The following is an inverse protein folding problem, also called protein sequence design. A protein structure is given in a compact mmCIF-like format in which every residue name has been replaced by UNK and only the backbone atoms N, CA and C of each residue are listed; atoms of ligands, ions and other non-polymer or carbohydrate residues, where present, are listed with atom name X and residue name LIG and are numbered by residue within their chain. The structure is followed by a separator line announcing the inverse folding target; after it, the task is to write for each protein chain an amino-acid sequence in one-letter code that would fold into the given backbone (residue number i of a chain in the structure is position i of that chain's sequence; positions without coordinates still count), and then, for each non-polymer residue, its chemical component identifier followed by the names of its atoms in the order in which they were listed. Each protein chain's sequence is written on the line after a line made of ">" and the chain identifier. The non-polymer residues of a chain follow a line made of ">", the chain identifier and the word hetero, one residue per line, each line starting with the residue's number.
data_IF_775915834955
#
_entry.id   IF_775915834955
#
_cell.length_a   1.000
_cell.length_b   1.000
_cell.length_c   1.000
_cell.angle_alpha   90.00
_cell.angle_beta   90.00
_cell.angle_gamma   90.00
#
_symmetry.space_group_name_H-M   'P 1'
#
loop_
_entity.id
_entity.type
_entity.pdbx_description
1 polymer ?
#
# COMPACT_ATOMS: atom_id res chain seq x y z
N UNK A 1 6.16 -12.55 3.42
CA UNK A 1 7.19 -12.00 4.34
C UNK A 1 8.70 -13.03 4.41
N UNK A 2 9.38 -12.98 5.11
CA UNK A 2 10.55 -13.75 6.16
C UNK A 2 11.08 -12.73 7.42
N UNK A 3 11.05 -13.17 7.99
CA UNK A 3 11.86 -12.91 9.71
C UNK A 3 12.81 -13.43 10.21
N UNK A 4 13.56 -12.76 10.62
CA UNK A 4 14.76 -13.32 11.38
C UNK A 4 14.57 -13.10 12.78
N UNK A 5 14.32 -13.84 13.71
CA UNK A 5 14.29 -13.77 15.28
C UNK A 5 15.65 -13.50 16.32
N UNK A 6 15.62 -12.65 16.76
CA UNK A 6 17.17 -12.20 17.70
C UNK A 6 16.38 -12.35 19.36
N UNK A 7 17.56 -12.44 19.65
CA UNK A 7 17.76 -12.33 21.40
C UNK A 7 16.85 -13.61 21.85
N UNK A 8 17.26 -14.53 21.35
CA UNK A 8 16.46 -15.97 21.49
C UNK A 8 17.46 -16.47 22.83
N UNK A 9 17.75 -16.61 24.21
CA UNK A 9 18.22 -17.45 24.92
C UNK A 9 18.62 -19.05 24.51
N UNK A 10 20.37 -19.14 24.90
CA UNK A 10 20.90 -20.11 24.22
C UNK A 10 20.38 -21.40 24.93
N UNK A 11 19.71 -21.46 26.37
CA UNK A 11 18.95 -23.26 26.73
C UNK A 11 17.76 -23.15 25.99
N UNK A 12 17.12 -22.11 24.93
CA UNK A 12 16.21 -22.64 24.62
C UNK A 12 15.64 -23.45 23.80
N UNK A 13 15.04 -24.25 24.27
CA UNK A 13 14.83 -25.91 23.32
C UNK A 13 13.66 -25.99 22.53
N UNK A 14 12.82 -24.55 22.32
CA UNK A 14 11.44 -24.33 21.61
C UNK A 14 11.32 -23.37 21.22
N UNK A 15 11.34 -22.59 19.62
CA UNK A 15 10.84 -21.80 19.57
C UNK A 15 9.83 -21.32 18.50
N UNK A 16 8.83 -20.76 18.89
CA UNK A 16 7.55 -20.62 17.60
C UNK A 16 7.15 -19.56 17.14
N UNK A 17 6.47 -19.24 16.38
CA UNK A 17 5.88 -17.89 15.92
C UNK A 17 4.20 -18.45 15.59
N UNK A 18 3.59 -17.70 16.94
CA UNK A 18 2.11 -17.46 16.47
C UNK A 18 1.58 -16.43 15.53
N UNK A 19 0.81 -16.81 14.85
CA UNK A 19 0.81 -15.98 13.69
C UNK A 19 -0.71 -15.24 13.63
N UNK A 20 -1.05 -14.45 14.00
CA UNK A 20 -2.88 -14.37 14.31
C UNK A 20 -3.07 -13.29 13.08
N UNK A 21 -4.40 -13.66 12.23
CA UNK A 21 -5.24 -13.25 11.11
C UNK A 21 -6.36 -13.26 11.47
N UNK A 22 -7.07 -12.07 10.90
CA UNK A 22 -8.89 -12.26 11.23
C UNK A 22 -9.55 -13.14 12.74
N UNK A 23 -8.72 -13.20 13.86
CA UNK A 23 -9.16 -14.19 14.45
C UNK A 23 -8.50 -15.76 14.75
N UNK A 24 -7.72 -16.01 13.58
CA UNK A 24 -7.66 -17.54 13.91
C UNK A 24 -5.95 -17.64 13.91
N UNK A 25 -5.64 -18.03 15.03
CA UNK A 25 -3.83 -18.40 15.27
C UNK A 25 -3.75 -19.43 14.84
N UNK A 26 -2.40 -19.49 14.36
CA UNK A 26 -1.91 -20.56 13.62
C UNK A 26 -0.26 -20.67 14.53
N UNK A 27 -0.12 -21.76 15.03
CA UNK A 27 1.54 -21.96 15.43
C UNK A 27 2.36 -22.27 14.88
N UNK A 28 3.87 -22.01 14.66
CA UNK A 28 4.84 -22.37 13.42
C UNK A 28 6.15 -22.68 14.24
N UNK A 29 6.41 -23.79 14.48
CA UNK A 29 7.78 -24.11 15.25
C UNK A 29 8.81 -23.46 14.03
N UNK A 30 10.30 -23.16 14.93
CA UNK A 30 11.02 -22.46 13.89
C UNK A 30 11.99 -23.53 14.12
N UNK A 31 12.75 -23.27 12.92
CA UNK A 31 14.38 -23.94 13.15
C UNK A 31 15.38 -23.19 12.96
N UNK A 32 16.83 -23.35 13.40
CA UNK A 32 17.90 -22.54 13.40
C UNK A 32 18.63 -23.13 11.94
N UNK A 33 18.98 -22.57 11.42
CA UNK A 33 19.63 -22.07 10.27
C UNK A 33 20.87 -21.35 10.33
N UNK A 34 22.15 -21.61 10.90
CA UNK A 34 23.38 -20.71 10.67
C UNK A 34 23.30 -20.41 12.66
N UNK A 35 22.74 -21.14 13.00
CA UNK A 35 22.56 -20.28 14.61
C UNK A 35 21.70 -19.11 14.52
N UNK A 36 20.54 -19.04 13.68
CA UNK A 36 19.84 -17.89 13.97
C UNK A 36 18.13 -18.41 13.92
N UNK A 37 17.25 -18.16 14.73
CA UNK A 37 15.80 -18.83 14.26
C UNK A 37 15.50 -18.24 13.26
N UNK A 38 14.40 -18.63 11.79
CA UNK A 38 14.15 -18.01 10.94
C UNK A 38 12.49 -18.31 11.07
N UNK A 39 11.52 -17.55 10.73
CA UNK A 39 10.20 -17.90 10.05
C UNK A 39 10.29 -17.45 9.20
N UNK A 40 9.63 -18.85 7.75
CA UNK A 40 9.21 -17.99 6.58
C UNK A 40 7.78 -18.70 6.56
N UNK A 41 6.84 -18.13 6.06
CA UNK A 41 5.34 -18.68 5.86
C UNK A 41 5.45 -19.82 5.10
N UNK A 42 4.73 -20.85 4.66
CA UNK A 42 4.66 -21.61 4.50
C UNK A 42 4.04 -21.37 2.77
N UNK A 43 2.98 -20.74 2.86
CA UNK A 43 2.68 -19.86 1.64
C UNK A 43 3.01 -18.28 2.00
N UNK A 44 2.81 -17.79 0.36
CA UNK A 44 2.23 -15.83 1.05
C UNK A 44 1.16 -15.78 1.13
N UNK A 45 0.90 -14.86 1.96
CA UNK A 45 0.12 -14.14 3.08
C UNK A 45 -1.19 -13.27 2.42
N UNK A 46 -2.44 -13.26 2.45
CA UNK A 46 -2.98 -12.45 1.71
C UNK A 46 -3.37 -11.03 2.29
N UNK A 47 -3.52 -10.14 1.37
CA UNK A 47 -3.60 -8.78 2.24
C UNK A 47 -4.61 -8.67 3.26
N UNK A 48 -4.07 -8.01 4.23
CA UNK A 48 -4.73 -7.93 5.55
C UNK A 48 -3.64 -7.44 6.97
N UNK A 49 -4.53 -7.15 7.67
CA UNK A 49 -3.75 -7.48 9.22
C UNK A 49 -2.86 -8.51 9.68
N UNK A 50 -1.71 -8.88 10.20
CA UNK A 50 -1.34 -9.58 10.98
C UNK A 50 -0.77 -9.50 11.95
N UNK A 51 -0.54 -10.20 13.11
CA UNK A 51 -0.04 -9.73 14.60
C UNK A 51 1.01 -11.26 14.79
N UNK A 52 2.05 -11.12 15.09
CA UNK A 52 3.30 -12.16 15.22
C UNK A 52 3.46 -12.13 16.91
N UNK A 53 3.74 -13.55 17.73
CA UNK A 53 3.93 -13.52 18.68
C UNK A 53 5.11 -14.37 18.52
N UNK A 54 6.37 -14.11 19.27
CA UNK A 54 7.15 -15.36 19.04
C UNK A 54 7.23 -15.96 20.96
N UNK A 55 7.58 -17.30 20.62
CA UNK A 55 7.15 -18.10 21.83
C UNK A 55 8.63 -18.46 22.17
N UNK A 56 8.93 -18.65 23.43
CA UNK A 56 10.02 -19.44 23.54
C UNK A 56 9.92 -20.53 25.26
N UNK A 57 10.15 -21.62 24.74
CA UNK A 57 10.47 -23.18 26.17
C UNK A 57 11.86 -23.42 26.32
N UNK A 58 12.78 -22.85 27.39
CA UNK A 58 13.62 -23.34 27.91
C UNK A 58 13.83 -24.56 28.00
N UNK A 59 15.19 -25.25 28.59
CA UNK A 59 14.96 -26.63 29.64
C UNK A 59 14.53 -26.85 30.66
N UNK A 60 13.88 -26.03 31.32
CA UNK A 60 13.39 -26.11 32.44
C UNK A 60 12.08 -26.06 32.31
N UNK A 61 11.33 -25.99 31.31
CA UNK A 61 10.00 -25.76 30.78
C UNK A 61 9.24 -24.35 31.12
N UNK A 62 9.97 -23.33 31.13
CA UNK A 62 9.82 -21.98 31.28
C UNK A 62 9.21 -21.65 30.26
N UNK A 63 8.06 -20.75 29.59
CA UNK A 63 7.79 -19.98 28.38
C UNK A 63 7.86 -18.59 28.45
N UNK A 64 8.36 -17.87 27.67
CA UNK A 64 8.13 -16.11 27.41
C UNK A 64 7.54 -16.23 25.95
N UNK A 65 6.96 -15.05 26.31
CA UNK A 65 6.68 -14.43 25.15
C UNK A 65 7.28 -12.97 24.39
N UNK A 66 6.88 -13.06 23.26
CA UNK A 66 7.16 -11.12 22.85
C UNK A 66 6.49 -10.77 23.22
N UNK A 67 6.26 -8.81 22.79
CA UNK A 67 5.75 -8.34 22.64
C UNK A 67 4.71 -8.43 21.21
N UNK A 68 3.52 -7.92 20.38
CA UNK A 68 3.20 -8.37 19.29
C UNK A 68 4.29 -7.79 18.39
N UNK A 69 4.04 -7.98 17.31
CA UNK A 69 4.70 -7.13 15.79
C UNK A 69 3.46 -7.44 15.16
N UNK A 70 2.87 -6.18 14.50
CA UNK A 70 1.90 -6.26 13.75
C UNK A 70 2.91 -6.10 12.32
N UNK A 71 2.04 -6.51 11.11
CA UNK A 71 2.28 -6.24 9.78
C UNK A 71 1.05 -6.34 8.89
N UNK A 72 0.87 -5.05 8.39
CA UNK A 72 0.22 -4.86 7.16
C UNK A 72 0.77 -5.75 5.82
N UNK A 73 -0.04 -6.58 5.46
CA UNK A 73 0.24 -7.06 4.05
C UNK A 73 -1.16 -6.52 3.30
N UNK A 74 -0.33 -5.68 1.97
CA UNK A 74 -1.25 -4.90 1.44
C UNK A 74 -0.43 -5.19 -0.41
N UNK A 75 -1.04 -5.59 -1.32
CA UNK A 75 -0.25 -5.71 -2.59
C UNK A 75 -1.23 -4.86 -3.51
N UNK A 76 -2.41 -4.45 -3.24
CA UNK A 76 -3.03 -3.71 -4.04
C UNK A 76 -3.42 -2.27 -4.09
N UNK A 77 -3.32 -1.24 -4.93
CA UNK A 77 -4.15 -0.11 -4.67
C UNK A 77 -5.07 -0.20 -6.22
N UNK A 78 -5.79 1.32 -6.41
CA UNK A 78 -6.88 1.81 -7.16
C UNK A 78 -7.18 3.41 -7.60
N UNK A 79 -7.13 3.79 -8.35
CA UNK A 79 -8.15 4.69 -9.02
C UNK A 79 -9.70 4.48 -9.29
N UNK A 80 -10.00 5.22 -8.43
CA UNK A 80 -11.44 4.93 -8.04
C UNK A 80 -12.50 5.54 -8.71
N UNK A 81 -11.90 6.81 -9.39
CA UNK A 81 -12.68 8.37 -9.75
C UNK A 81 -11.43 9.62 -10.74
N UNK A 82 -11.88 9.93 -11.44
CA UNK A 82 -11.06 11.00 -12.13
C UNK A 82 -12.50 12.14 -12.74
N UNK A 83 -12.70 12.88 -12.53
CA UNK A 83 -13.67 13.83 -12.53
C UNK A 83 -12.66 15.57 -13.65
N UNK A 84 -13.05 15.65 -13.90
CA UNK A 84 -12.63 17.19 -14.79
C UNK A 84 -13.73 18.00 -14.15
N UNK A 85 -13.20 18.79 -13.29
CA UNK A 85 -13.93 20.00 -12.44
C UNK A 85 -14.57 21.23 -13.13
N UNK A 86 -13.31 21.37 -13.70
CA UNK A 86 -14.25 22.91 -15.12
C UNK A 86 -14.75 22.24 -16.33
N UNK A 87 -15.89 21.57 -16.07
CA UNK A 87 -16.33 20.37 -17.08
C UNK A 87 -17.51 21.99 -17.37
N UNK A 88 -17.47 21.95 -18.57
CA UNK A 88 -18.04 23.25 -19.00
C UNK A 88 -18.89 22.98 -20.32
N UNK A 89 -20.13 23.39 -20.47
CA UNK A 89 -21.48 22.77 -21.09
C UNK A 89 -21.96 21.94 -21.07
N UNK A 90 -21.61 20.55 -21.60
CA UNK A 90 -22.99 19.46 -20.46
C UNK A 90 -22.24 19.10 -19.62
N UNK A 91 -22.68 18.45 -18.48
CA UNK A 91 -21.74 17.83 -17.27
C UNK A 91 -21.17 16.09 -17.67
N UNK A 92 -20.17 15.93 -17.54
CA UNK A 92 -19.95 14.69 -16.99
C UNK A 92 -19.72 14.68 -18.92
N UNK A 93 -19.31 15.07 -19.57
CA UNK A 93 -18.95 15.05 -21.47
C UNK A 93 -17.16 14.75 -21.19
N UNK A 94 -16.69 15.51 -20.60
CA UNK A 94 -15.07 15.83 -20.25
C UNK A 94 -14.99 16.73 -21.55
N UNK A 95 -15.85 17.75 -21.83
CA UNK A 95 -15.38 18.21 -22.72
C UNK A 95 -15.18 19.74 -22.31
N UNK A 96 -14.31 20.71 -22.25
CA UNK A 96 -14.33 22.13 -21.81
C UNK A 96 -13.50 23.25 -22.35
N UNK A 97 -13.78 24.74 -22.31
CA UNK A 97 -13.12 25.50 -22.91
C UNK A 97 -12.37 26.23 -22.06
N UNK A 98 -12.25 25.81 -21.23
CA UNK A 98 -10.95 25.95 -19.90
C UNK A 98 -9.82 25.93 -20.83
N UNK A 99 -9.00 26.51 -21.46
CA UNK A 99 -6.71 26.02 -21.06
C UNK A 99 -6.84 25.75 -19.70
N UNK A 100 -6.95 25.82 -18.98
CA UNK A 100 -6.43 25.41 -17.41
C UNK A 100 -7.16 24.17 -16.74
N UNK A 101 -7.54 23.26 -18.00
CA UNK A 101 -8.02 22.11 -16.81
C UNK A 101 -7.71 22.01 -15.47
N UNK A 102 -8.86 21.32 -14.43
CA UNK A 102 -9.05 21.19 -12.87
C UNK A 102 -9.38 19.75 -13.14
N UNK A 103 -9.10 18.69 -12.32
CA UNK A 103 -8.71 17.56 -12.14
C UNK A 103 -9.41 16.97 -10.72
N UNK A 104 -9.98 16.39 -10.31
CA UNK A 104 -10.06 15.82 -8.89
C UNK A 104 -9.76 14.27 -9.06
N UNK A 105 -8.90 13.45 -8.42
CA UNK A 105 -8.84 12.12 -8.75
C UNK A 105 -9.43 11.59 -7.07
N UNK A 106 -9.81 10.16 -7.32
CA UNK A 106 -10.71 9.65 -5.90
C UNK A 106 -9.65 8.33 -5.76
N UNK A 107 -8.92 8.03 -5.12
CA UNK A 107 -8.24 6.86 -4.43
C UNK A 107 -8.93 6.64 -3.20
N UNK A 108 -8.00 5.42 -2.90
CA UNK A 108 -7.91 4.94 -1.18
C UNK A 108 -7.19 6.04 -0.27
N UNK A 109 -7.17 5.72 0.92
CA UNK A 109 -7.07 6.74 1.81
C UNK A 109 -5.49 6.10 2.16
N UNK A 110 -5.30 5.36 1.96
CA UNK A 110 -3.92 5.13 2.18
C UNK A 110 -2.49 5.12 1.30
N UNK A 111 -3.29 5.91 -0.49
CA UNK A 111 -2.68 6.62 -1.39
C UNK A 111 -1.71 7.54 -0.81
N UNK A 112 -0.82 7.82 -0.93
CA UNK A 112 0.74 9.17 -0.56
C UNK A 112 0.95 9.83 -1.84
N UNK A 113 0.75 9.06 -3.43
CA UNK A 113 1.01 9.96 -4.01
C UNK A 113 0.43 9.77 -5.09
N UNK A 114 -0.03 11.09 -5.87
CA UNK A 114 -1.11 11.10 -7.27
C UNK A 114 -0.38 12.10 -8.59
N UNK A 115 -0.12 11.32 -10.08
CA UNK A 115 0.22 12.25 -10.34
C UNK A 115 -0.05 12.05 -11.97
N UNK A 116 -0.51 13.17 -12.77
CA UNK A 116 -1.24 12.99 -13.81
C UNK A 116 0.16 13.23 -15.01
N UNK A 117 -0.75 12.89 -16.46
CA UNK A 117 -0.03 13.10 -17.36
C UNK A 117 -0.90 13.43 -18.52
N UNK A 118 -0.55 14.55 -19.38
CA UNK A 118 -1.03 14.71 -20.86
C UNK A 118 -0.51 14.73 -21.64
N UNK A 119 0.37 14.30 -21.91
CA UNK A 119 0.91 14.00 -22.72
C UNK A 119 1.74 12.53 -23.26
N UNK A 120 0.98 11.44 -22.65
CA UNK A 120 0.87 9.86 -22.94
C UNK A 120 2.54 9.41 -21.71
N UNK A 121 2.60 10.28 -20.54
CA UNK A 121 3.22 9.94 -19.49
C UNK A 121 4.84 10.50 -20.06
N UNK A 122 4.86 11.34 -20.73
CA UNK A 122 6.44 11.94 -20.61
C UNK A 122 6.66 12.82 -19.77
N UNK A 123 5.64 13.82 -19.38
CA UNK A 123 5.74 14.52 -18.68
C UNK A 123 4.79 14.06 -17.15
N UNK A 124 4.96 14.47 -16.36
CA UNK A 124 4.20 14.04 -15.05
C UNK A 124 4.03 15.65 -14.14
N UNK A 125 2.91 15.73 -13.28
CA UNK A 125 2.82 16.70 -12.48
C UNK A 125 1.79 16.41 -11.14
N UNK A 126 2.36 16.25 -10.52
CA UNK A 126 2.35 16.07 -8.71
C UNK A 126 0.98 16.46 -8.32
N UNK A 127 -0.52 15.79 -8.28
CA UNK A 127 -1.91 16.66 -7.24
C UNK A 127 -1.16 16.66 -5.77
N UNK A 128 -2.29 17.63 -5.97
CA UNK A 128 -2.23 18.36 -4.15
C UNK A 128 -3.17 17.60 -3.35
N UNK A 129 -3.05 16.63 -2.17
CA UNK A 129 -4.16 15.95 -1.30
C UNK A 129 -4.95 17.16 -0.61
N UNK A 130 -6.29 17.23 -0.76
CA UNK A 130 -7.16 17.90 -0.26
C UNK A 130 -7.89 17.25 0.83
N UNK A 131 -8.03 16.06 0.86
CA UNK A 131 -8.79 15.09 2.09
C UNK A 131 -8.40 13.63 2.00
N UNK A 132 -8.76 12.91 2.78
CA UNK A 132 -8.57 11.41 2.90
C UNK A 132 -8.93 10.76 1.15
N UNK A 133 -8.01 10.57 0.69
CA UNK A 133 -8.67 9.66 -0.63
C UNK A 133 -8.64 10.93 -2.02
N UNK A 134 -8.75 12.07 -1.57
CA UNK A 134 -8.98 12.91 -2.32
C UNK A 134 -7.84 14.18 -2.96
N UNK A 135 -7.66 14.14 -4.26
CA UNK A 135 -6.64 14.88 -4.90
C UNK A 135 -6.93 16.10 -5.87
N UNK A 136 -6.42 17.08 -6.19
CA UNK A 136 -6.89 17.94 -7.14
C UNK A 136 -5.56 18.38 -7.73
N UNK A 137 -5.76 18.56 -8.60
CA UNK A 137 -4.74 19.04 -9.51
C UNK A 137 -5.47 20.67 -10.54
N UNK A 138 -4.52 21.58 -10.54
CA UNK A 138 -4.98 22.32 -11.57
C UNK A 138 -3.57 22.69 -12.41
N UNK A 139 -3.91 22.25 -13.61
CA UNK A 139 -3.15 23.16 -14.73
C UNK A 139 -2.65 24.71 -14.67
N UNK A 140 -1.61 25.08 -14.59
CA UNK A 140 -0.88 26.47 -14.05
C UNK A 140 -0.63 27.14 -15.28
N UNK A 141 -0.81 26.04 -16.44
CA UNK A 141 -0.51 26.72 -17.95
C UNK A 141 -1.63 26.56 -18.77
N UNK A 142 -1.65 27.62 -19.94
CA UNK A 142 -2.62 27.16 -20.99
C UNK A 142 -1.98 25.84 -21.79
N UNK A 143 -2.98 24.91 -21.91
CA UNK A 143 -2.90 24.02 -22.49
C UNK A 143 -3.30 24.14 -24.16
N UNK A 144 -2.89 23.03 -25.16
CA UNK A 144 -3.14 23.46 -26.70
C UNK A 144 -4.61 23.75 -26.70
N UNK A 145 -5.60 23.83 -27.59
CA UNK A 145 -6.53 22.97 -28.07
C UNK A 145 -6.99 22.03 -28.56
N UNK A 146 -7.83 21.00 -28.22
CA UNK A 146 -8.04 19.50 -29.29
C UNK A 146 -8.11 18.21 -28.31
N UNK A 147 -7.54 17.92 -28.68
CA UNK A 147 -8.18 16.01 -27.94
C UNK A 147 -6.77 15.75 -26.76
N UNK A 148 -7.00 15.64 -25.84
CA UNK A 148 -5.76 15.12 -24.72
C UNK A 148 -5.68 13.99 -24.14
N UNK A 149 -4.87 13.49 -23.66
CA UNK A 149 -5.53 12.21 -23.33
C UNK A 149 -4.63 12.14 -21.45
N UNK A 150 -5.81 11.83 -21.02
CA UNK A 150 -5.32 12.44 -19.74
C UNK A 150 -4.77 10.67 -18.85
N UNK A 151 -3.38 10.90 -18.22
CA UNK A 151 -2.62 9.53 -17.63
C UNK A 151 -2.68 10.37 -15.96
N UNK A 152 -3.57 9.17 -15.35
CA UNK A 152 -3.33 9.53 -13.64
C UNK A 152 -2.57 8.24 -13.22
N UNK A 153 -1.61 8.41 -12.37
CA UNK A 153 -0.57 7.43 -11.85
C UNK A 153 -0.95 7.62 -10.09
N UNK A 154 -1.42 6.58 -9.06
CA UNK A 154 -1.72 6.65 -7.96
C UNK A 154 -0.50 5.47 -7.32
N UNK A 155 0.04 5.71 -6.42
CA UNK A 155 0.84 5.26 -5.11
C UNK A 155 0.82 5.20 -3.82
N UNK A 156 0.26 3.97 -2.73
CA UNK A 156 -0.03 3.65 -1.86
C UNK A 156 1.04 3.49 -0.67
N UNK A 157 1.29 3.29 0.35
CA UNK A 157 2.29 3.48 1.33
C UNK A 157 3.07 2.66 1.13
N UNK A 158 2.30 0.91 0.64
CA UNK A 158 2.87 -0.40 0.26
C UNK A 158 3.83 -0.19 -0.69
N UNK A 159 4.11 1.21 -1.38
CA UNK A 159 4.61 1.04 -3.05
C UNK A 159 3.70 0.36 -4.39
N UNK A 160 2.45 -0.23 -4.04
CA UNK A 160 1.85 -0.38 -5.33
C UNK A 160 1.17 0.53 -5.87
N UNK A 161 1.40 1.00 -7.27
CA UNK A 161 0.62 1.27 -8.35
C UNK A 161 -0.42 1.36 -9.51
N UNK A 162 -1.12 1.78 -9.26
CA UNK A 162 -2.54 1.91 -10.35
C UNK A 162 -2.38 3.25 -11.58
N UNK A 163 -2.68 2.61 -12.65
CA UNK A 163 -2.80 3.58 -14.00
C UNK A 163 -4.01 3.66 -14.09
N UNK A 164 -4.75 4.90 -14.78
CA UNK A 164 -5.84 4.65 -15.47
C UNK A 164 -5.62 6.28 -16.32
N UNK A 165 -6.11 5.84 -17.61
CA UNK A 165 -6.26 6.64 -18.76
C UNK A 165 -7.82 7.41 -18.99
N UNK A 166 -8.06 8.35 -19.04
CA UNK A 166 -9.41 9.09 -19.52
C UNK A 166 -8.93 9.95 -21.09
#
# INVERSE_FOLDING_TARGET
>A
PGFTINGIDADAIRVAVQVTHNGTNQEVELTQIGGQWHFTPASNWVDGNYTLTVKVEDRAGNVSQSAPLAVTIDTQTEINNIVLVNDTGMPDDNLTNALRPEFRVTVPEDVNAVRLSIDGGKTWVDAKKTSAGVWDYSWTTDITEGVHTLTVEATDIAGNTATRTL
#
